data_IF_303446136442
#
_entry.id   IF_303446136442
#
_cell.length_a   1.000
_cell.length_b   1.000
_cell.length_c   1.000
_cell.angle_alpha   90.00
_cell.angle_beta   90.00
_cell.angle_gamma   90.00
#
_symmetry.space_group_name_H-M   'P 1'
#
loop_
_entity.id
_entity.type
_entity.pdbx_description
1 polymer ?
#
# COMPACT_ATOMS: atom_id res chain seq x y z
N UNK A 1 -11.21 -9.79 -34.67
CA UNK A 1 -12.32 -9.55 -34.27
C UNK A 1 -13.33 -10.17 -33.07
N UNK A 2 -12.55 -11.87 -32.73
CA UNK A 2 -13.21 -11.90 -31.92
C UNK A 2 -12.14 -11.28 -30.28
N UNK A 3 -11.20 -11.09 -30.67
CA UNK A 3 -10.42 -10.92 -29.36
C UNK A 3 -11.09 -9.33 -28.73
N UNK A 4 -10.98 -8.70 -29.31
CA UNK A 4 -11.75 -7.11 -28.78
C UNK A 4 -13.34 -7.97 -27.75
N UNK A 5 -13.85 -8.69 -28.31
CA UNK A 5 -15.36 -8.81 -27.52
C UNK A 5 -14.90 -9.83 -26.30
N UNK A 6 -13.65 -10.65 -26.27
CA UNK A 6 -13.29 -11.18 -25.04
C UNK A 6 -12.80 -10.02 -23.90
N UNK A 7 -12.50 -9.01 -24.31
CA UNK A 7 -11.26 -8.07 -23.86
C UNK A 7 -12.53 -6.99 -23.32
N UNK A 8 -13.59 -6.90 -23.81
CA UNK A 8 -14.81 -5.73 -23.63
C UNK A 8 -15.36 -6.49 -22.57
N UNK A 9 -15.46 -7.78 -22.87
CA UNK A 9 -16.37 -8.86 -21.77
C UNK A 9 -15.64 -8.72 -20.34
N UNK A 10 -14.20 -8.74 -20.52
CA UNK A 10 -13.57 -9.09 -18.90
C UNK A 10 -13.75 -7.69 -18.53
N UNK A 11 -13.44 -6.52 -18.95
CA UNK A 11 -13.20 -5.44 -18.89
C UNK A 11 -14.93 -4.94 -17.85
N UNK A 12 -15.71 -5.25 -18.72
CA UNK A 12 -17.20 -5.03 -18.12
C UNK A 12 -16.90 -5.76 -16.82
N UNK A 13 -17.07 -7.30 -16.91
CA UNK A 13 -17.10 -7.80 -15.74
C UNK A 13 -16.16 -7.79 -14.42
N UNK A 14 -15.59 -7.22 -14.88
CA UNK A 14 -14.49 -6.25 -13.51
C UNK A 14 -15.81 -5.22 -12.74
N UNK A 15 -16.71 -4.97 -12.89
CA UNK A 15 -17.84 -4.38 -12.46
C UNK A 15 -18.68 -5.21 -11.90
N UNK A 16 -19.27 -3.96 -10.61
CA UNK A 16 -20.07 -4.74 -9.86
C UNK A 16 -21.78 -4.73 -10.58
N UNK A 17 -22.44 -5.95 -10.43
CA UNK A 17 -23.42 -6.27 -10.65
C UNK A 17 -24.35 -5.31 -10.91
N UNK A 18 -24.74 -4.74 -9.90
CA UNK A 18 -25.86 -3.54 -9.79
C UNK A 18 -25.36 -2.26 -10.85
N UNK A 19 -23.79 -1.73 -10.85
CA UNK A 19 -23.04 -1.47 -11.66
C UNK A 19 -23.72 -1.90 -13.04
N UNK A 20 -23.29 -2.72 -13.52
CA UNK A 20 -23.37 -3.22 -14.97
C UNK A 20 -24.75 -3.90 -15.37
N UNK A 21 -25.54 -3.56 -14.56
CA UNK A 21 -27.51 -3.94 -14.73
C UNK A 21 -27.15 -3.07 -15.48
N UNK A 22 -27.12 -1.47 -15.02
CA UNK A 22 -27.73 -0.09 -15.40
C UNK A 22 -27.07 0.29 -16.35
N UNK A 23 -25.33 0.07 -16.63
CA UNK A 23 -24.95 0.71 -17.39
C UNK A 23 -24.26 0.03 -17.84
N UNK A 24 -23.84 -1.52 -18.49
CA UNK A 24 -22.79 -2.24 -18.88
C UNK A 24 -22.82 -2.39 -20.31
N UNK A 25 -24.14 -1.92 -20.96
CA UNK A 25 -24.84 -2.33 -22.39
C UNK A 25 -24.17 -0.87 -23.04
N UNK A 26 -24.37 0.14 -22.27
CA UNK A 26 -23.84 1.40 -22.89
C UNK A 26 -22.24 1.60 -22.76
N UNK A 27 -21.75 1.03 -21.43
CA UNK A 27 -20.60 1.00 -21.45
C UNK A 27 -19.52 -0.04 -22.13
N UNK A 28 -20.17 -1.20 -22.47
CA UNK A 28 -19.52 -2.00 -23.26
C UNK A 28 -19.30 -1.47 -24.92
N UNK A 29 -20.26 -0.58 -25.77
CA UNK A 29 -20.85 -0.08 -26.52
C UNK A 29 -19.81 0.49 -26.93
N UNK A 30 -19.12 1.58 -25.91
CA UNK A 30 -18.25 2.81 -25.79
C UNK A 30 -16.80 2.34 -25.40
N UNK A 31 -16.09 1.19 -24.96
CA UNK A 31 -15.22 0.89 -24.95
C UNK A 31 -14.74 -0.39 -26.63
N UNK A 32 -15.94 -0.53 -27.44
CA UNK A 32 -15.90 -0.77 -28.58
C UNK A 32 -15.49 0.14 -29.63
N UNK A 33 -16.74 1.03 -29.75
CA UNK A 33 -16.42 2.08 -30.57
C UNK A 33 -15.07 3.00 -30.48
N UNK A 34 -14.35 3.20 -29.20
CA UNK A 34 -13.15 3.66 -28.70
C UNK A 34 -12.08 2.41 -29.09
N UNK A 35 -12.14 1.71 -29.74
CA UNK A 35 -11.08 0.54 -30.58
C UNK A 35 -10.21 0.23 -28.47
N UNK A 36 -10.89 -0.39 -28.26
CA UNK A 36 -9.95 -0.26 -26.27
C UNK A 36 -8.63 -1.17 -26.78
N UNK A 37 -8.91 -2.38 -27.39
CA UNK A 37 -7.45 -2.71 -27.21
C UNK A 37 -6.97 -2.20 -28.33
N UNK A 38 -6.32 -1.04 -29.26
CA UNK A 38 -5.10 0.19 -29.74
C UNK A 38 -4.92 0.91 -28.65
N UNK A 39 -5.68 1.04 -27.22
CA UNK A 39 -5.70 2.01 -26.45
C UNK A 39 -5.16 1.55 -25.36
N UNK A 40 -4.11 0.84 -24.85
CA UNK A 40 -3.66 0.47 -23.24
C UNK A 40 -3.84 1.14 -22.37
N UNK A 41 -3.96 2.53 -22.50
CA UNK A 41 -4.42 3.49 -21.48
C UNK A 41 -5.88 3.37 -21.04
N UNK A 42 -7.22 3.23 -21.78
CA UNK A 42 -8.26 2.87 -21.76
C UNK A 42 -8.54 1.84 -21.25
N UNK A 43 -7.34 0.15 -21.10
CA UNK A 43 -7.73 -0.55 -20.58
C UNK A 43 -7.67 -0.38 -19.06
N UNK A 44 -6.31 0.14 -18.58
CA UNK A 44 -5.95 1.13 -17.18
C UNK A 44 -7.01 1.37 -16.66
N UNK A 45 -7.74 2.61 -17.41
CA UNK A 45 -9.07 3.31 -17.16
C UNK A 45 -10.17 2.68 -16.87
N UNK A 46 -10.30 1.67 -17.43
CA UNK A 46 -11.52 1.10 -17.59
C UNK A 46 -11.18 0.43 -16.04
N UNK A 47 -10.46 -0.36 -15.76
CA UNK A 47 -9.77 -1.34 -14.94
C UNK A 47 -10.07 -0.42 -13.54
N UNK A 48 -9.37 0.96 -13.79
CA UNK A 48 -9.50 1.83 -12.55
C UNK A 48 -11.03 2.18 -11.80
N UNK A 49 -11.33 2.32 -12.97
CA UNK A 49 -13.02 2.76 -12.99
C UNK A 49 -13.98 1.59 -12.26
N UNK A 50 -13.58 0.27 -12.49
CA UNK A 50 -13.81 -1.19 -12.43
C UNK A 50 -13.97 -0.98 -10.50
N UNK A 51 -12.22 -0.89 -10.03
CA UNK A 51 -12.20 -0.77 -9.03
C UNK A 51 -12.85 0.13 -7.86
N UNK A 52 -12.90 1.61 -8.56
CA UNK A 52 -13.69 2.33 -8.38
C UNK A 52 -14.85 2.24 -7.81
N UNK A 53 -15.91 1.60 -8.84
CA UNK A 53 -17.15 1.18 -8.94
C UNK A 53 -17.10 0.39 -8.06
N UNK A 54 -16.67 -0.95 -7.55
CA UNK A 54 -16.57 -1.63 -6.51
C UNK A 54 -16.10 -1.39 -5.18
N UNK A 55 -15.72 0.41 -5.15
CA UNK A 55 -16.35 1.02 -3.96
C UNK A 55 -17.32 1.79 -3.71
N UNK A 56 -18.61 1.80 -4.62
CA UNK A 56 -19.57 2.37 -4.80
C UNK A 56 -20.18 3.85 -4.96
N UNK A 57 -20.78 4.33 -4.07
CA UNK A 57 -21.06 6.07 -4.11
C UNK A 57 -20.66 6.56 -3.46
N UNK A 58 -19.46 6.21 -2.98
CA UNK A 58 -18.51 6.36 -2.03
C UNK A 58 -17.28 6.66 -2.37
N UNK A 59 -17.87 7.24 -3.89
CA UNK A 59 -16.31 8.29 -4.76
C UNK A 59 -16.54 9.30 -4.80
N UNK A 60 -18.18 10.13 -4.33
CA UNK A 60 -18.40 11.05 -4.60
C UNK A 60 -17.67 12.47 -3.71
N UNK A 61 -17.41 11.51 -2.10
CA UNK A 61 -17.03 12.12 -0.77
C UNK A 61 -15.41 11.26 -1.24
N UNK A 62 -14.73 11.98 -1.64
CA UNK A 62 -13.14 10.80 -1.21
C UNK A 62 -12.93 11.58 0.19
N UNK A 63 -12.72 11.10 1.24
CA UNK A 63 -12.42 10.90 2.10
C UNK A 63 -10.69 12.11 2.24
N UNK A 64 -10.60 13.60 2.75
CA UNK A 64 -9.42 14.01 2.45
C UNK A 64 -8.26 13.48 2.96
N UNK A 65 -7.88 11.78 3.93
CA UNK A 65 -6.99 11.26 4.75
C UNK A 65 -7.06 9.66 4.05
N UNK A 66 -7.89 9.91 2.90
CA UNK A 66 -7.58 8.60 1.78
C UNK A 66 -6.24 8.21 1.46
N UNK A 67 -6.06 9.15 0.52
CA UNK A 67 -4.35 8.75 0.15
C UNK A 67 -3.34 8.87 1.44
N UNK A 68 -3.31 10.17 2.22
CA UNK A 68 -2.18 9.86 3.27
C UNK A 68 -2.46 8.03 4.41
N UNK A 69 -3.69 7.38 3.98
CA UNK A 69 -3.60 6.28 4.59
C UNK A 69 -3.20 4.96 3.44
N UNK A 70 -3.26 5.11 2.09
CA UNK A 70 -2.38 4.34 1.22
C UNK A 70 -1.50 4.48 1.42
N UNK A 71 -0.51 5.97 1.34
CA UNK A 71 0.83 6.08 1.20
C UNK A 71 1.15 5.57 2.87
N UNK A 72 0.81 5.53 3.70
CA UNK A 72 1.84 4.83 5.03
C UNK A 72 1.34 3.26 4.45
N UNK A 73 0.05 2.81 4.11
CA UNK A 73 0.56 1.40 4.26
C UNK A 73 1.18 0.62 2.88
N UNK A 74 1.63 1.35 2.14
CA UNK A 74 2.72 1.01 0.52
C UNK A 74 4.04 1.20 1.73
N UNK A 75 3.86 2.73 2.32
CA UNK A 75 5.38 2.86 3.37
C UNK A 75 5.62 1.48 4.22
N UNK A 76 4.82 1.37 4.55
CA UNK A 76 5.17 0.34 6.24
C UNK A 76 5.02 -1.30 4.91
N UNK A 77 4.69 -1.46 4.17
CA UNK A 77 5.21 -2.88 3.31
C UNK A 77 6.63 -2.62 2.70
N UNK A 78 7.40 -1.02 2.23
CA UNK A 78 8.16 -1.26 2.05
C UNK A 78 9.43 -1.30 3.05
N UNK A 79 8.80 -0.17 4.62
CA UNK A 79 9.99 -0.04 5.82
C UNK A 79 9.94 -1.85 5.80
N UNK A 80 8.87 -3.22 5.95
CA UNK A 80 9.11 -4.25 6.08
C UNK A 80 10.33 -5.06 5.64
N UNK A 81 10.37 -4.66 4.09
CA UNK A 81 11.08 -4.76 3.15
C UNK A 81 12.66 -4.41 3.25
N UNK A 82 12.47 -3.14 3.80
CA UNK A 82 13.80 -2.52 4.22
C UNK A 82 14.51 -2.98 5.23
N UNK A 83 13.40 -3.30 6.49
CA UNK A 83 14.19 -3.95 7.43
C UNK A 83 14.64 -5.18 7.66
N UNK A 84 13.70 -5.81 6.76
CA UNK A 84 14.50 -7.38 6.03
C UNK A 84 15.83 -7.66 5.60
N UNK A 85 15.80 -6.40 4.42
CA UNK A 85 17.25 -6.47 3.66
C UNK A 85 18.54 -5.74 4.37
N UNK A 86 17.80 -5.20 5.32
CA UNK A 86 18.91 -4.84 6.36
C UNK A 86 19.77 -5.86 6.99
N UNK A 87 18.91 -7.03 7.70
CA UNK A 87 18.90 -7.63 8.59
C UNK A 87 20.53 -8.23 8.59
N UNK A 88 20.94 -8.38 6.72
CA UNK A 88 22.00 -9.81 6.21
C UNK A 88 23.45 -8.53 6.46
N UNK A 89 23.00 -6.84 6.32
CA UNK A 89 24.14 -5.58 6.70
C UNK A 89 24.08 -5.30 7.44
N UNK A 90 24.65 -5.71 9.00
CA UNK A 90 24.82 -5.26 10.24
C UNK A 90 25.61 -4.49 10.37
N UNK A 91 25.47 -2.79 10.58
CA UNK A 91 26.45 -2.23 10.49
C UNK A 91 27.11 -1.78 9.60
N UNK A 92 26.69 -1.55 8.55
CA UNK A 92 26.71 -0.95 7.09
C UNK A 92 26.40 0.35 7.11
N UNK A 93 25.83 1.49 6.90
CA UNK A 93 25.38 2.96 6.61
C UNK A 93 24.92 3.25 7.88
N UNK A 94 25.21 2.65 8.99
CA UNK A 94 24.24 2.90 10.12
C UNK A 94 23.40 3.84 10.52
N UNK A 95 24.47 5.31 9.88
CA UNK A 95 23.13 6.73 9.84
C UNK A 95 22.27 6.74 8.73
N UNK A 96 22.64 5.86 8.18
CA UNK A 96 21.47 6.02 6.93
C UNK A 96 20.08 5.26 7.42
N UNK A 97 20.81 3.87 7.95
CA UNK A 97 19.44 3.49 8.69
C UNK A 97 18.82 4.16 10.23
N UNK A 98 19.54 4.62 10.73
CA UNK A 98 18.86 5.56 11.71
C UNK A 98 17.79 6.31 11.29
N UNK A 99 18.53 7.41 10.51
CA UNK A 99 17.57 8.27 9.52
C UNK A 99 16.32 7.38 8.89
N UNK A 100 16.91 6.57 8.71
CA UNK A 100 15.30 6.20 7.91
C UNK A 100 14.16 5.44 8.97
N UNK A 101 14.93 4.92 10.03
CA UNK A 101 14.05 4.92 11.59
C UNK A 101 13.02 5.95 11.81
N UNK A 102 14.24 7.28 11.87
CA UNK A 102 13.42 8.71 12.50
C UNK A 102 12.53 8.93 11.80
N UNK A 103 12.58 9.02 10.42
CA UNK A 103 12.16 9.50 9.52
C UNK A 103 10.72 8.71 8.96
N UNK A 104 10.71 7.24 9.42
CA UNK A 104 9.62 6.82 9.50
C UNK A 104 8.90 7.18 10.45
N UNK A 105 9.27 6.97 11.73
CA UNK A 105 8.63 7.23 12.82
C UNK A 105 7.88 8.83 13.31
N UNK A 106 9.03 9.89 12.48
CA UNK A 106 7.72 11.10 12.39
C UNK A 106 7.01 11.23 11.52
N UNK A 107 6.78 9.97 9.88
CA UNK A 107 5.65 10.23 9.40
C UNK A 107 4.33 9.27 9.90
N UNK A 108 4.45 8.06 10.66
CA UNK A 108 3.43 7.54 11.38
C UNK A 108 2.86 8.38 12.36
N UNK A 109 4.12 9.31 13.47
CA UNK A 109 2.89 9.84 14.55
C UNK A 109 2.60 11.16 13.77
N UNK A 110 2.90 11.61 12.56
CA UNK A 110 2.16 12.98 12.01
C UNK A 110 0.76 12.19 11.57
N UNK A 111 0.71 11.26 10.55
CA UNK A 111 -0.08 10.65 9.93
C UNK A 111 -1.26 10.43 11.58
N UNK A 112 -0.98 9.27 12.86
CA UNK A 112 -1.68 9.41 13.78
C UNK A 112 -2.52 10.49 14.53
N UNK A 113 -1.15 11.64 14.43
CA UNK A 113 -1.97 13.33 15.11
C UNK A 113 -3.03 13.70 13.65
N UNK A 114 -2.85 13.66 12.44
CA UNK A 114 -3.89 13.49 11.74
C UNK A 114 -5.38 12.53 11.91
N UNK A 115 -4.97 11.51 12.34
CA UNK A 115 -6.09 10.59 12.32
C UNK A 115 -6.83 10.54 13.67
N UNK A 116 -5.90 11.18 15.14
CA UNK A 116 -6.68 11.63 16.39
C UNK A 116 -7.92 12.17 16.55
N UNK A 117 -8.47 13.09 15.77
CA UNK A 117 -9.41 13.55 15.99
C UNK A 117 -10.51 12.20 15.50
N UNK A 118 -10.69 11.77 14.33
CA UNK A 118 -11.37 10.47 14.47
C UNK A 118 -11.20 9.56 14.95
N UNK A 119 -10.28 9.16 15.61
CA UNK A 119 -10.00 7.99 16.57
C UNK A 119 -11.20 8.28 17.86
N UNK A 120 -10.49 9.96 18.18
CA UNK A 120 -11.88 10.10 19.29
C UNK A 120 -13.08 10.17 19.35
N UNK A 121 -13.36 10.65 18.54
CA UNK A 121 -15.03 10.02 18.07
C UNK A 121 -15.43 9.18 18.29
N UNK A 122 -14.63 7.81 17.95
CA UNK A 122 -15.59 6.67 17.76
C UNK A 122 -15.10 6.47 19.43
N UNK A 123 -13.96 6.58 19.79
CA UNK A 123 -14.06 6.26 21.12
C UNK A 123 -15.06 6.70 22.03
N UNK A 124 -15.32 7.75 21.68
CA UNK A 124 -16.81 8.33 22.43
C UNK A 124 -17.81 8.03 22.66
N UNK A 125 -17.99 6.54 21.71
CA UNK A 125 -19.42 6.04 21.46
C UNK A 125 -20.44 7.09 20.12
N UNK A 126 -19.76 7.88 19.77
CA UNK A 126 -20.52 8.62 18.66
C UNK A 126 -20.78 8.00 17.09
N UNK A 127 -20.00 6.77 17.08
CA UNK A 127 -19.68 6.50 15.43
C UNK A 127 -20.53 5.29 15.46
N UNK A 128 -22.02 4.63 15.83
CA UNK A 128 -22.63 3.62 15.85
C UNK A 128 -22.75 3.21 14.44
N UNK A 129 -22.15 1.76 14.37
CA UNK A 129 -21.78 0.65 13.27
C UNK A 129 -20.37 0.80 12.73
N UNK A 130 -19.91 1.33 13.08
CA UNK A 130 -18.34 1.68 12.91
C UNK A 130 -17.17 0.46 13.50
N UNK A 131 -17.55 0.18 14.54
CA UNK A 131 -16.74 -1.27 15.29
C UNK A 131 -16.60 -2.06 14.61
N UNK A 132 -17.56 -2.82 13.82
CA UNK A 132 -16.70 -3.68 13.08
C UNK A 132 -15.89 -3.66 11.83
N UNK A 133 -15.49 -2.34 11.33
CA UNK A 133 -14.10 -1.61 10.95
C UNK A 133 -12.85 -1.65 11.85
N UNK A 134 -13.14 -1.37 12.63
CA UNK A 134 -11.96 -1.15 14.06
C UNK A 134 -11.31 -2.47 14.46
N UNK A 135 -12.12 -3.47 14.19
CA UNK A 135 -12.04 -5.06 14.64
C UNK A 135 -10.54 -5.53 13.15
N UNK A 136 -11.11 -5.07 11.52
CA UNK A 136 -10.94 -5.47 10.66
C UNK A 136 -9.10 -5.66 10.50
N UNK A 137 -8.60 -4.54 11.24
CA UNK A 137 -6.67 -4.68 10.83
C UNK A 137 -6.62 -5.42 12.17
N UNK A 138 -7.23 -5.79 13.27
CA UNK A 138 -6.87 -7.22 14.44
C UNK A 138 -7.37 -8.09 13.83
N UNK A 139 -8.54 -8.57 12.69
CA UNK A 139 -8.70 -10.11 12.37
C UNK A 139 -8.02 -10.38 11.17
N UNK A 140 -7.46 -9.57 9.96
CA UNK A 140 -6.58 -9.36 9.19
C UNK A 140 -5.03 -9.49 9.59
N UNK A 141 -4.33 -9.13 10.47
CA UNK A 141 -3.35 -9.17 11.33
C UNK A 141 -3.41 -10.76 12.46
N UNK A 142 -4.62 -10.96 12.86
CA UNK A 142 -4.59 -13.08 12.97
C UNK A 142 -4.64 -13.49 11.81
N UNK A 143 -5.33 -13.36 10.60
CA UNK A 143 -5.41 -14.28 9.19
C UNK A 143 -3.69 -14.05 8.80
N UNK A 144 -3.43 -13.13 8.97
CA UNK A 144 -1.83 -13.17 8.66
C UNK A 144 -0.87 -13.96 9.33
N UNK A 145 -0.72 -14.00 10.87
CA UNK A 145 -0.10 -14.86 11.83
C UNK A 145 -0.93 -16.43 11.45
N UNK A 146 -1.83 -16.72 11.35
CA UNK A 146 -2.29 -17.91 11.14
C UNK A 146 -1.51 -18.60 9.69
N UNK A 147 -1.62 -17.65 8.99
CA UNK A 147 -1.25 -17.92 7.47
C UNK A 147 -0.02 -18.19 7.63
N UNK A 148 1.01 -17.21 8.12
CA UNK A 148 2.45 -17.63 8.48
C UNK A 148 3.25 -18.55 9.00
N UNK A 149 2.03 -19.16 10.44
CA UNK A 149 1.96 -20.73 11.47
C UNK A 149 1.84 -21.39 10.14
N UNK A 150 0.71 -21.58 9.25
CA UNK A 150 0.87 -22.59 8.57
C UNK A 150 1.48 -22.96 7.15
N UNK A 151 2.08 -21.95 6.56
CA UNK A 151 3.22 -22.07 5.80
C UNK A 151 4.72 -22.70 6.35
N UNK A 152 4.97 -22.16 7.87
CA UNK A 152 6.04 -22.43 8.59
C UNK A 152 5.62 -23.93 8.83
N UNK A 153 5.15 -24.81 9.42
CA UNK A 153 4.47 -25.67 10.29
C UNK A 153 4.49 -26.20 8.39
N UNK A 154 4.06 -26.32 7.58
CA UNK A 154 3.99 -27.01 6.46
C UNK A 154 5.44 -27.22 5.63
N UNK A 155 6.12 -26.35 5.91
CA UNK A 155 7.65 -26.29 5.74
C UNK A 155 9.09 -27.48 6.36
N UNK A 156 8.45 -27.58 8.19
CA UNK A 156 8.80 -28.40 8.44
C UNK A 156 8.23 -29.81 8.78
N UNK A 157 7.47 -29.57 8.05
CA UNK A 157 6.87 -31.35 7.67
C UNK A 157 7.64 -31.68 6.63
N UNK A 158 8.00 -31.43 5.72
CA UNK A 158 8.64 -31.29 4.23
C UNK A 158 9.96 -31.41 4.46
N UNK A 159 11.13 -32.55 5.01
CA UNK A 159 12.30 -33.22 5.06
C UNK A 159 13.38 -32.03 3.93
N UNK A 160 14.41 -31.38 4.95
CA UNK A 160 15.10 -30.16 4.43
C UNK A 160 15.30 -30.26 2.90
N UNK A 161 14.31 -29.08 1.79
CA UNK A 161 14.59 -28.88 0.33
C UNK A 161 15.54 -27.87 0.77
N UNK A 162 16.90 -28.39 0.06
CA UNK A 162 17.65 -27.42 0.24
C UNK A 162 17.88 -26.23 -0.96
N UNK A 163 16.50 -25.72 -0.94
CA UNK A 163 16.19 -24.28 -1.71
C UNK A 163 15.40 -23.58 -1.41
N UNK A 164 15.21 -22.10 -1.29
CA UNK A 164 14.06 -21.35 -1.26
C UNK A 164 12.85 -21.22 -1.81
N UNK A 165 12.36 -21.51 -1.12
CA UNK A 165 10.80 -21.71 -1.22
C UNK A 165 9.74 -20.34 -1.93
N UNK A 166 10.25 -20.35 -3.17
CA UNK A 166 9.09 -18.57 -3.74
C UNK A 166 8.28 -18.72 -3.65
N UNK A 167 7.51 -20.14 -3.60
CA UNK A 167 5.86 -20.15 -3.40
C UNK A 167 5.64 -19.57 -2.04
N UNK A 168 6.40 -20.12 -1.46
CA UNK A 168 5.69 -19.87 0.45
C UNK A 168 5.70 -18.32 0.90
N UNK A 169 7.20 -17.89 -0.05
CA UNK A 169 7.38 -16.10 0.06
C UNK A 169 6.57 -15.77 -0.53
N UNK A 170 5.88 -15.72 -1.77
CA UNK A 170 5.07 -15.27 -2.36
C UNK A 170 3.54 -15.50 -1.41
N UNK A 171 3.29 -16.08 -1.43
CA UNK A 171 2.20 -16.50 -0.41
C UNK A 171 2.02 -15.58 0.95
N UNK A 172 2.88 -15.40 1.98
CA UNK A 172 3.19 -14.36 3.10
C UNK A 172 3.00 -12.93 3.17
N UNK A 173 3.71 -12.73 1.18
CA UNK A 173 3.99 -11.40 1.18
C UNK A 173 2.57 -11.08 0.74
N UNK A 174 2.07 -11.93 -0.58
CA UNK A 174 0.24 -11.62 -0.51
C UNK A 174 -0.80 -11.33 0.11
N UNK A 175 -0.45 -12.41 1.19
CA UNK A 175 -1.21 -12.42 2.37
C UNK A 175 -0.49 -10.88 3.28
N UNK A 176 0.18 -10.11 3.42
CA UNK A 176 0.91 -9.33 3.71
C UNK A 176 0.61 -8.13 3.25
N UNK A 177 0.78 -7.93 2.07
CA UNK A 177 -0.34 -6.88 1.03
C UNK A 177 -1.49 -7.19 1.20
N UNK A 178 -2.34 -8.22 1.23
CA UNK A 178 -3.82 -7.92 1.59
C UNK A 178 -4.57 -7.40 2.97
N UNK A 179 -3.09 -7.86 3.69
CA UNK A 179 -3.78 -7.54 5.48
C UNK A 179 -3.51 -5.95 5.17
N UNK A 180 -2.02 -5.24 4.79
CA UNK A 180 -2.53 -3.57 4.68
C UNK A 180 -3.62 -2.93 4.04
N UNK A 181 -3.87 -4.34 2.52
CA UNK A 181 -5.29 -3.22 1.89
C UNK A 181 -6.32 -3.61 2.29
N UNK A 182 -6.75 -4.68 3.49
CA UNK A 182 -7.47 -4.63 4.22
C UNK A 182 -7.38 -3.65 5.77
N UNK A 183 -6.55 -3.38 5.78
CA UNK A 183 -6.59 -2.29 7.25
C UNK A 183 -7.14 -0.72 6.52
N UNK A 184 -6.11 -0.47 5.22
CA UNK A 184 -6.13 0.60 4.54
C UNK A 184 -7.62 1.11 4.76
N UNK A 185 -8.48 -0.01 3.64
CA UNK A 185 -9.55 -0.33 3.46
C UNK A 185 -10.51 0.62 4.44
N UNK A 186 -10.20 -0.63 5.68
CA UNK A 186 -11.02 -0.55 6.91
C UNK A 186 -10.65 0.46 7.44
N UNK A 187 -9.62 1.44 7.39
CA UNK A 187 -9.64 2.71 8.44
C UNK A 187 -10.17 4.02 6.87
N UNK A 188 -9.72 3.95 5.61
CA UNK A 188 -10.75 4.82 4.96
C UNK A 188 -12.49 4.83 4.58
N UNK A 189 -12.65 3.30 5.01
CA UNK A 189 -14.24 3.24 5.75
C UNK A 189 -14.87 3.92 6.77
N UNK A 190 -13.88 4.31 8.12
CA UNK A 190 -13.95 4.48 9.37
C UNK A 190 -13.64 6.36 8.84
N UNK A 191 -13.12 6.71 8.06
CA UNK A 191 -12.85 8.00 8.07
C UNK A 191 -13.43 8.74 7.04
N UNK A 192 -14.55 8.29 6.28
CA UNK A 192 -15.55 8.60 5.54
C UNK A 192 -16.47 8.59 6.51
N UNK A 193 -16.92 7.97 7.15
CA UNK A 193 -18.49 8.23 8.42
C UNK A 193 -17.88 8.75 9.96
N UNK A 194 -16.57 9.23 10.23
CA UNK A 194 -16.49 10.10 11.20
C UNK A 194 -16.20 11.61 10.66
N UNK A 195 -17.48 12.44 10.73
CA UNK A 195 -16.91 13.73 10.28
C UNK A 195 -15.26 14.24 10.48
N UNK A 196 -14.32 14.89 9.80
CA UNK A 196 -13.11 15.06 10.40
C UNK A 196 -13.31 16.40 10.72
N UNK A 197 -13.77 16.41 12.25
CA UNK A 197 -13.67 17.41 13.62
C UNK A 197 -12.27 17.76 13.38
N UNK A 198 -11.78 19.01 13.82
CA UNK A 198 -10.46 19.42 13.52
C UNK A 198 -10.16 20.36 12.91
N UNK A 199 -9.29 21.17 13.29
CA UNK A 199 -8.54 22.46 12.52
C UNK A 199 -8.35 21.93 11.39
N UNK A 200 -8.27 22.60 10.60
CA UNK A 200 -7.73 22.39 8.64
C UNK A 200 -6.29 22.37 8.82
N UNK A 201 -5.43 23.24 9.68
CA UNK A 201 -4.32 23.92 9.34
C UNK A 201 -3.40 22.74 10.35
N UNK A 202 -3.73 22.06 11.42
CA UNK A 202 -3.12 21.25 11.66
C UNK A 202 -3.13 19.66 11.28
N UNK A 203 -4.60 19.61 10.33
CA UNK A 203 -4.26 18.18 9.60
C UNK A 203 -3.24 18.40 8.30
N UNK A 204 -2.91 19.97 7.93
CA UNK A 204 -2.16 19.97 6.53
C UNK A 204 -1.26 19.93 7.12
N UNK A 205 -0.78 20.59 8.09
CA UNK A 205 0.45 20.23 8.87
C UNK A 205 1.13 18.71 9.01
N UNK A 206 0.35 17.86 9.28
CA UNK A 206 0.61 16.41 9.57
C UNK A 206 0.34 16.04 8.78
N UNK A 207 -0.45 16.16 7.46
CA UNK A 207 0.07 15.57 5.90
C UNK A 207 0.75 15.99 5.33
N UNK A 208 1.60 17.17 5.61
CA UNK A 208 3.06 17.61 4.76
C UNK A 208 3.90 17.15 5.36
N UNK A 209 4.20 17.02 7.22
CA UNK A 209 4.96 16.26 7.48
C UNK A 209 4.98 15.02 7.42
N UNK A 210 3.80 13.74 7.18
CA UNK A 210 3.98 12.80 6.85
C UNK A 210 4.72 12.91 5.36
N UNK A 211 4.08 13.40 4.78
CA UNK A 211 5.01 13.61 3.08
C UNK A 211 6.37 13.63 3.39
N UNK A 212 7.16 14.37 3.95
CA UNK A 212 8.20 14.93 4.16
C UNK A 212 8.93 14.20 5.03
N UNK A 213 8.45 13.56 5.84
CA UNK A 213 8.93 12.00 6.42
C UNK A 213 8.92 11.07 5.35
N UNK A 214 8.41 10.81 4.52
CA UNK A 214 8.30 9.78 3.36
C UNK A 214 9.52 9.83 2.86
N UNK A 215 9.36 10.97 2.37
CA UNK A 215 10.56 11.77 1.42
C UNK A 215 11.79 11.58 2.15
N UNK A 216 12.12 11.99 3.23
CA UNK A 216 13.85 11.88 4.18
C UNK A 216 13.64 10.49 4.12
N UNK A 217 12.90 9.48 4.74
CA UNK A 217 13.20 7.88 4.37
C UNK A 217 13.00 7.37 3.13
N UNK A 218 12.94 7.67 1.90
CA UNK A 218 12.95 7.04 0.55
C UNK A 218 14.32 7.69 0.34
N UNK A 219 14.78 9.09 0.83
CA UNK A 219 16.51 9.25 0.55
C UNK A 219 17.36 8.50 1.48
N UNK A 220 16.96 8.11 2.37
CA UNK A 220 17.72 7.24 3.65
C UNK A 220 18.37 6.42 3.24
N UNK A 221 16.99 4.96 2.17
CA UNK A 221 17.00 4.00 1.90
C UNK A 221 18.18 3.75 0.77
N UNK A 222 17.50 5.19 0.06
CA UNK A 222 18.74 5.02 -1.39
C UNK A 222 20.20 5.52 -1.01
N UNK A 223 20.51 6.29 0.22
CA UNK A 223 21.78 6.41 0.47
C UNK A 223 22.11 5.25 1.02
N UNK A 224 21.36 4.25 2.28
CA UNK A 224 21.92 3.09 2.63
C UNK A 224 22.36 2.08 1.65
N UNK A 225 21.66 2.16 0.43
CA UNK A 225 21.77 0.70 -0.14
C UNK A 225 23.35 1.87 -1.46
N UNK A 226 23.47 2.74 -1.77
CA UNK A 226 24.50 2.94 -1.93
C UNK A 226 25.56 3.06 -1.39
N UNK A 227 25.36 3.26 -0.04
CA UNK A 227 26.12 2.57 1.44
C UNK A 227 27.06 1.28 1.17
N UNK A 228 25.89 0.17 1.36
CA UNK A 228 26.04 -1.05 0.47
C UNK A 228 27.13 -1.62 -0.43
N UNK A 229 26.49 -0.59 -1.86
CA UNK A 229 27.48 -0.92 -2.99
C UNK A 229 28.63 -0.45 -2.62
N UNK A 230 28.75 0.52 -1.84
CA UNK A 230 30.30 1.10 -1.65
C UNK A 230 31.45 0.09 -0.71
N UNK A 231 30.24 -0.18 0.63
CA UNK A 231 31.23 -1.19 1.44
C UNK A 231 31.68 -1.96 1.02
N UNK A 232 30.76 -3.31 0.46
CA UNK A 232 30.66 -4.47 0.03
C UNK A 232 30.01 -4.46 -1.82
N UNK A 233 30.86 -4.48 -2.44
CA UNK A 233 30.64 -4.31 -4.33
C UNK A 233 29.92 -5.83 -4.15
N UNK A 234 30.57 -6.98 -3.83
CA UNK A 234 30.22 -8.36 -3.71
C UNK A 234 29.13 -8.59 -3.83
N UNK A 235 28.54 -8.29 -2.24
CA UNK A 235 27.26 -8.29 -1.25
C UNK A 235 25.85 -7.70 -2.19
N UNK A 236 26.95 -6.51 -3.14
CA UNK A 236 25.59 -5.60 -3.69
C UNK A 236 25.02 -6.64 -4.96
N UNK A 237 26.04 -6.99 -5.50
CA UNK A 237 25.87 -7.86 -6.71
C UNK A 237 25.38 -9.55 -6.79
N UNK A 238 24.95 -9.52 -5.33
CA UNK A 238 25.08 -11.00 -4.73
C UNK A 238 23.81 -11.14 -4.71
N UNK A 239 23.21 -12.40 -3.98
CA UNK A 239 21.86 -12.71 -3.69
C UNK A 239 21.31 -12.98 -2.44
N UNK A 240 21.75 -11.39 -1.75
CA UNK A 240 21.36 -11.50 -0.53
C UNK A 240 19.77 -10.24 -0.57
N UNK A 241 19.07 -10.33 -1.60
CA UNK A 241 18.31 -10.38 -1.49
C UNK A 241 17.04 -10.99 -1.35
N UNK A 242 15.78 -10.74 -1.08
CA UNK A 242 14.21 -11.36 -0.56
C UNK A 242 14.71 -13.15 -0.83
N UNK A 243 14.67 -13.95 0.09
CA UNK A 243 14.89 -15.03 -0.40
C UNK A 243 15.77 -15.49 -1.37
N UNK A 244 16.96 -15.15 -0.78
CA UNK A 244 17.59 -15.13 -1.84
C UNK A 244 18.17 -14.52 -3.52
N UNK A 245 16.94 -13.87 -3.61
CA UNK A 245 16.90 -13.24 -5.02
C UNK A 245 18.18 -12.31 -4.54
N UNK A 246 18.21 -11.58 -5.90
CA UNK A 246 19.74 -10.78 -5.90
C UNK A 246 19.48 -9.41 -5.20
N UNK A 247 20.06 -8.88 -4.47
CA UNK A 247 19.97 -7.57 -3.95
C UNK A 247 19.93 -6.25 -4.40
N UNK A 248 20.08 -6.24 -5.76
CA UNK A 248 19.72 -4.88 -5.98
C UNK A 248 18.37 -4.42 -6.53
N UNK A 249 17.46 -6.02 -7.32
CA UNK A 249 16.18 -6.24 -7.61
C UNK A 249 15.49 -6.25 -6.38
N UNK A 250 15.60 -6.50 -4.95
CA UNK A 250 15.07 -6.11 -3.98
C UNK A 250 15.24 -4.81 -3.41
N UNK A 251 16.04 -4.38 -3.25
CA UNK A 251 16.53 -2.82 -3.02
C UNK A 251 15.72 -1.85 -3.75
N UNK A 252 15.64 -2.05 -5.73
CA UNK A 252 15.03 -1.42 -6.24
C UNK A 252 13.08 -1.27 -5.92
N UNK A 253 13.33 -2.81 -5.97
CA UNK A 253 11.44 -2.77 -5.14
C UNK A 253 10.83 -1.87 -4.25
N UNK A 254 11.81 -2.12 -3.39
CA UNK A 254 11.64 -1.28 -2.30
C UNK A 254 11.62 0.41 -1.85
N UNK A 255 12.26 0.75 -3.05
CA UNK A 255 12.67 1.75 -3.41
C UNK A 255 11.27 2.67 -4.05
N UNK A 256 11.52 1.83 -5.12
CA UNK A 256 10.16 2.10 -6.16
C UNK A 256 9.02 2.16 -4.88
N UNK A 257 8.78 1.46 -4.20
CA UNK A 257 7.48 1.42 -3.26
C UNK A 257 7.58 2.49 -2.50
N UNK A 258 8.62 2.64 -1.71
CA UNK A 258 8.74 4.20 -1.08
C UNK A 258 8.22 5.08 -2.03
N UNK A 259 8.92 5.25 -2.99
CA UNK A 259 8.79 6.83 -3.70
C UNK A 259 7.06 6.80 -4.32
N UNK A 260 6.82 5.88 -4.36
CA UNK A 260 5.52 5.70 -4.56
C UNK A 260 4.55 6.12 -3.58
N UNK A 261 4.95 5.93 -1.90
CA UNK A 261 4.08 5.88 -0.69
C UNK A 261 4.08 7.81 -1.00
N UNK A 262 5.81 7.96 -1.17
CA UNK A 262 5.92 9.95 -1.14
C UNK A 262 5.42 10.60 -2.15
N UNK A 263 5.34 9.91 -3.42
CA UNK A 263 4.50 10.55 -4.54
C UNK A 263 3.02 11.05 -3.48
N UNK A 264 2.21 9.72 -3.30
CA UNK A 264 1.01 9.82 -3.44
C UNK A 264 0.56 10.37 -1.52
N UNK A 265 1.82 10.74 -0.95
CA UNK A 265 1.40 11.69 0.30
C UNK A 265 1.67 12.83 -0.23
N UNK A 266 2.63 13.38 -0.86
CA UNK A 266 2.65 14.76 -1.33
C UNK A 266 1.52 15.15 -2.46
N UNK A 267 0.75 13.98 -3.52
CA UNK A 267 -0.33 14.78 -3.62
C UNK A 267 -1.44 14.95 -2.84
N UNK A 268 -1.53 14.13 -1.34
CA UNK A 268 -2.10 14.41 -0.60
C UNK A 268 -1.90 15.44 -0.11
N UNK A 269 -0.57 16.29 0.25
CA UNK A 269 -0.65 17.45 0.75
C UNK A 269 -0.93 18.72 0.22
N UNK A 270 -0.77 18.42 -1.08
CA UNK A 270 -1.31 19.74 -2.20
C UNK A 270 -2.28 20.04 -2.01
N UNK A 271 -3.42 18.83 -1.81
CA UNK A 271 -4.78 19.40 -2.02
C UNK A 271 -5.29 20.13 -0.42
N UNK A 272 -3.90 19.78 0.49
CA UNK A 272 -4.51 20.64 1.75
C UNK A 272 -3.57 21.48 1.97
N UNK A 273 -3.95 22.97 1.05
CA UNK A 273 -3.29 24.11 1.26
C UNK A 273 -3.50 24.74 2.73
N UNK A 274 -1.87 24.99 3.13
CA UNK A 274 -2.62 25.74 4.44
C UNK A 274 -2.56 27.36 4.48
N UNK A 275 -4.04 27.70 4.68
CA UNK A 275 -4.57 28.91 4.84
C UNK A 275 -4.32 29.59 5.99
#
# INVERSE_FOLDING_TARGET
>A
MSGDIRLVRVLVGCYPSTWRHRYGEEYAQLLCDMQVHRRPRLVVDSLLGAVRAHGGALMSVRSPLALPVWSAALFTAAGLGFAKLAEDFPGIAPTAHTAMAIASAVALLALAAAAAPAAAVIVRGRANGTGKYVAAPLVAVAAWCAVAWIVTAVATGHGARSGPNAAAFAVLVAAGLGVLAATAWAATRVLRRVPAAGPARLRSAAVTATAVGMAAATTAVLAWGLGVRTADPAAFAGNQGFVATPFVSSWLAVLIALAAATVLSGVAARRHPTA
#
